data_IF_746009401915
#
_entry.id   IF_746009401915
#
_cell.length_a   1.000
_cell.length_b   1.000
_cell.length_c   1.000
_cell.angle_alpha   90.00
_cell.angle_beta   90.00
_cell.angle_gamma   90.00
#
_symmetry.space_group_name_H-M   'P 1'
#
loop_
_entity.id
_entity.type
_entity.pdbx_description
1 polymer ?
#
# COMPACT_ATOMS: atom_id res chain seq x y z
N UNK A 1 -43.59 48.67 -32.13
CA UNK A 1 -42.91 47.63 -32.05
C UNK A 1 -42.79 46.63 -30.56
N UNK A 2 -43.52 45.35 -30.46
CA UNK A 2 -44.34 45.19 -29.08
C UNK A 2 -43.16 44.45 -28.81
N UNK A 3 -42.55 44.42 -27.10
CA UNK A 3 -41.66 43.95 -26.49
C UNK A 3 -42.45 42.05 -26.28
N UNK A 4 -41.56 41.04 -27.05
CA UNK A 4 -41.84 39.73 -26.47
C UNK A 4 -41.25 39.72 -25.27
N UNK A 5 -41.73 39.65 -23.69
CA UNK A 5 -41.46 39.07 -22.60
C UNK A 5 -41.81 37.69 -22.48
N UNK A 6 -40.91 37.02 -22.77
CA UNK A 6 -40.63 35.36 -22.96
C UNK A 6 -41.64 34.55 -21.27
N UNK A 7 -42.55 34.42 -22.61
CA UNK A 7 -43.30 33.34 -21.18
C UNK A 7 -42.82 31.83 -21.63
N UNK A 8 -42.07 31.41 -20.66
CA UNK A 8 -42.04 30.05 -20.89
C UNK A 8 -43.10 29.20 -20.59
N UNK A 9 -43.23 28.34 -21.68
CA UNK A 9 -44.54 27.90 -21.76
C UNK A 9 -44.71 26.56 -20.78
N UNK A 10 -46.36 26.85 -20.08
CA UNK A 10 -46.30 25.23 -19.06
C UNK A 10 -45.68 23.91 -19.66
N UNK A 11 -45.98 23.92 -21.13
CA UNK A 11 -45.10 22.45 -21.54
C UNK A 11 -43.85 22.49 -21.71
N UNK A 12 -43.22 23.34 -21.96
CA UNK A 12 -41.89 23.53 -21.55
C UNK A 12 -41.34 23.68 -20.04
N UNK A 13 -42.14 24.50 -18.92
CA UNK A 13 -41.97 23.63 -17.54
C UNK A 13 -41.78 22.59 -17.55
N UNK A 14 -42.72 22.03 -17.74
CA UNK A 14 -43.50 20.23 -17.61
C UNK A 14 -42.38 19.32 -18.25
N UNK A 15 -42.03 19.75 -19.25
CA UNK A 15 -41.16 18.72 -20.56
C UNK A 15 -39.30 19.32 -19.62
N UNK A 16 -39.30 19.91 -19.17
CA UNK A 16 -38.37 20.61 -18.05
C UNK A 16 -38.14 19.50 -16.67
N UNK A 17 -39.24 19.27 -15.90
CA UNK A 17 -39.28 18.69 -14.75
C UNK A 17 -39.60 17.34 -15.52
N UNK A 18 -39.78 16.70 -16.43
CA UNK A 18 -39.62 15.53 -16.73
C UNK A 18 -38.07 15.09 -17.16
N UNK A 19 -37.46 15.65 -17.73
CA UNK A 19 -35.88 15.81 -17.80
C UNK A 19 -35.75 15.27 -16.50
N UNK A 20 -35.36 16.17 -15.95
CA UNK A 20 -34.99 16.44 -14.45
C UNK A 20 -35.10 15.16 -13.52
N UNK A 21 -36.41 14.87 -13.52
CA UNK A 21 -36.70 13.42 -13.00
C UNK A 21 -36.15 12.60 -13.44
N UNK A 22 -36.10 12.25 -14.51
CA UNK A 22 -35.23 11.19 -15.38
C UNK A 22 -33.90 11.27 -14.73
N UNK A 23 -32.93 12.48 -15.09
CA UNK A 23 -31.87 12.54 -14.43
C UNK A 23 -31.54 11.99 -13.45
N UNK A 24 -31.97 12.75 -12.38
CA UNK A 24 -32.47 12.16 -11.08
C UNK A 24 -32.38 10.61 -10.88
N UNK A 25 -33.48 10.30 -11.34
CA UNK A 25 -33.21 9.04 -11.07
C UNK A 25 -32.02 7.88 -11.58
N UNK A 26 -31.47 8.21 -12.57
CA UNK A 26 -30.24 7.50 -13.03
C UNK A 26 -29.02 7.53 -12.13
N UNK A 27 -29.36 9.08 -11.52
CA UNK A 27 -27.56 9.44 -10.35
C UNK A 27 -28.38 8.83 -9.14
N UNK A 28 -29.40 8.44 -8.80
CA UNK A 28 -30.13 7.84 -7.98
C UNK A 28 -29.49 6.23 -8.03
N UNK A 29 -29.76 6.24 -9.41
CA UNK A 29 -29.54 4.22 -9.63
C UNK A 29 -28.02 4.33 -9.55
N UNK A 30 -26.99 4.97 -10.24
CA UNK A 30 -25.78 4.99 -10.18
C UNK A 30 -25.02 5.03 -8.76
N UNK A 31 -25.50 5.89 -8.29
CA UNK A 31 -24.86 6.33 -6.42
C UNK A 31 -25.09 4.75 -6.27
N UNK A 32 -26.78 4.47 -6.19
CA UNK A 32 -26.90 2.79 -5.29
C UNK A 32 -25.66 1.78 -6.08
N UNK A 33 -25.37 1.73 -7.21
CA UNK A 33 -24.54 0.46 -8.04
C UNK A 33 -23.25 0.88 -7.32
N UNK A 34 -23.13 2.61 -7.10
CA UNK A 34 -21.20 2.54 -6.62
C UNK A 34 -21.41 1.93 -5.80
N UNK A 35 -22.46 2.24 -4.85
CA UNK A 35 -22.13 1.38 -3.17
C UNK A 35 -21.88 0.17 -3.27
N UNK A 36 -23.32 -0.53 -4.00
CA UNK A 36 -22.78 -2.46 -4.39
C UNK A 36 -21.17 -2.56 -4.46
N UNK A 37 -20.78 -1.53 -5.49
CA UNK A 37 -18.94 -1.79 -6.00
C UNK A 37 -18.22 -1.46 -4.34
N UNK A 38 -18.52 -0.74 -3.97
CA UNK A 38 -18.04 -0.50 -2.48
C UNK A 38 -17.64 -1.70 -1.65
N UNK A 39 -18.80 -2.45 -1.76
CA UNK A 39 -19.24 -3.04 -0.58
C UNK A 39 -18.83 -4.65 -1.23
N UNK A 40 -18.21 -4.56 -2.12
CA UNK A 40 -17.79 -5.85 -2.62
C UNK A 40 -19.63 -6.89 -3.34
N UNK A 41 -20.61 -6.12 -3.15
CA UNK A 41 -21.83 -7.26 -3.91
C UNK A 41 -21.80 -6.87 -5.16
N UNK A 42 -21.02 -6.45 -5.89
CA UNK A 42 -20.93 -5.98 -7.53
C UNK A 42 -20.45 -5.53 -8.28
N UNK A 43 -19.91 -6.23 -8.90
CA UNK A 43 -18.67 -6.72 -10.14
C UNK A 43 -18.97 -5.71 -11.02
N UNK A 44 -18.16 -4.57 -11.38
CA UNK A 44 -18.09 -3.56 -12.33
C UNK A 44 -18.15 -4.03 -13.76
N UNK A 45 -19.38 -3.80 -14.47
CA UNK A 45 -19.55 -4.18 -15.65
C UNK A 45 -19.40 -3.50 -17.20
N UNK A 46 -20.26 -2.14 -16.59
CA UNK A 46 -19.68 -1.03 -17.65
C UNK A 46 -18.79 -0.36 -17.14
N UNK A 47 -18.35 0.32 -18.61
CA UNK A 47 -17.36 1.32 -18.51
C UNK A 47 -17.23 2.06 -17.29
N UNK A 48 -18.58 3.31 -17.14
CA UNK A 48 -18.59 4.34 -16.31
C UNK A 48 -18.08 3.11 -14.86
N UNK A 49 -18.54 2.25 -14.65
CA UNK A 49 -18.32 1.78 -13.22
C UNK A 49 -17.08 1.18 -12.72
N UNK A 50 -16.23 0.54 -14.19
CA UNK A 50 -15.22 0.20 -14.19
C UNK A 50 -14.10 1.22 -13.88
N UNK A 51 -14.23 2.55 -14.38
CA UNK A 51 -13.36 3.73 -13.91
C UNK A 51 -14.13 4.14 -12.53
N UNK A 52 -15.10 3.94 -12.23
CA UNK A 52 -15.60 4.44 -10.94
C UNK A 52 -14.66 3.93 -9.49
N UNK A 53 -14.88 2.21 -9.49
CA UNK A 53 -13.99 1.38 -9.34
C UNK A 53 -12.48 1.40 -9.16
N UNK A 54 -11.96 1.50 -10.71
CA UNK A 54 -10.53 1.71 -10.56
C UNK A 54 -10.17 3.25 -9.72
N UNK A 55 -10.79 3.98 -9.42
CA UNK A 55 -10.57 4.99 -9.14
C UNK A 55 -10.57 5.37 -7.24
N UNK A 56 -11.56 4.53 -7.03
CA UNK A 56 -11.44 4.19 -5.75
C UNK A 56 -10.59 3.57 -5.48
N UNK A 57 -10.09 2.03 -5.91
CA UNK A 57 -8.98 1.45 -5.40
C UNK A 57 -7.99 2.62 -5.67
N UNK A 58 -7.51 3.22 -6.62
CA UNK A 58 -6.79 3.92 -6.34
C UNK A 58 -6.55 5.63 -5.23
N UNK A 59 -7.44 5.57 -5.03
CA UNK A 59 -7.41 6.30 -4.13
C UNK A 59 -7.95 7.89 -4.72
N UNK A 60 -8.58 8.28 -6.28
CA UNK A 60 -8.30 9.39 -6.95
C UNK A 60 -9.90 9.71 -7.48
N UNK A 61 -9.85 11.22 -7.16
CA UNK A 61 -11.20 12.03 -7.44
C UNK A 61 -11.40 11.43 -8.54
N UNK A 62 -13.17 11.18 -8.83
CA UNK A 62 -13.87 10.27 -10.16
C UNK A 62 -15.28 11.44 -10.06
N UNK A 63 -15.79 11.68 -11.51
CA UNK A 63 -17.02 12.39 -11.93
C UNK A 63 -17.79 11.59 -12.30
N UNK A 64 -18.69 11.42 -11.73
CA UNK A 64 -19.74 10.68 -12.77
C UNK A 64 -21.13 11.77 -13.47
N UNK A 65 -21.31 12.12 -14.80
CA UNK A 65 -22.24 11.94 -15.37
C UNK A 65 -22.97 11.66 -16.45
N UNK A 66 -23.98 12.61 -16.92
CA UNK A 66 -24.50 11.96 -18.28
C UNK A 66 -24.32 12.82 -19.37
N UNK A 67 -24.06 11.90 -20.27
CA UNK A 67 -23.48 12.56 -21.70
C UNK A 67 -25.11 13.45 -22.32
N UNK A 68 -24.62 13.82 -23.83
CA UNK A 68 -25.09 14.49 -24.53
C UNK A 68 -26.46 13.08 -25.02
N UNK A 69 -26.08 12.20 -24.89
CA UNK A 69 -27.01 11.17 -25.74
C UNK A 69 -28.23 10.25 -24.57
N UNK A 70 -27.91 10.99 -23.27
CA UNK A 70 -28.34 10.62 -22.00
C UNK A 70 -27.91 9.74 -21.44
N UNK A 71 -26.51 8.91 -21.18
CA UNK A 71 -26.11 7.92 -20.61
C UNK A 71 -25.08 8.23 -19.66
N UNK A 72 -24.56 7.17 -18.51
CA UNK A 72 -23.90 7.51 -17.66
C UNK A 72 -22.57 7.28 -18.19
N UNK A 73 -21.96 8.35 -17.49
CA UNK A 73 -20.62 8.28 -18.28
C UNK A 73 -19.71 8.50 -16.41
N UNK A 74 -18.13 8.24 -16.62
CA UNK A 74 -17.70 8.33 -15.60
C UNK A 74 -16.09 8.63 -16.31
N UNK A 75 -15.28 9.75 -15.15
CA UNK A 75 -13.76 9.68 -16.05
C UNK A 75 -13.39 10.67 -14.63
N UNK A 76 -11.47 10.40 -14.51
CA UNK A 76 -11.14 10.56 -13.75
C UNK A 76 -11.15 12.14 -13.32
N UNK A 77 -11.33 13.01 -12.19
CA UNK A 77 -11.59 14.75 -12.23
C UNK A 77 -10.51 15.38 -12.62
N UNK A 78 -9.47 14.66 -12.97
CA UNK A 78 -8.53 15.24 -13.51
C UNK A 78 -8.14 15.44 -14.98
N UNK A 79 -9.37 14.75 -15.72
CA UNK A 79 -9.55 14.48 -17.10
C UNK A 79 -10.75 15.36 -17.25
N UNK A 80 -11.13 15.57 -16.18
CA UNK A 80 -12.80 16.39 -16.69
C UNK A 80 -13.12 17.86 -16.93
N UNK A 81 -14.28 18.18 -17.55
CA UNK A 81 -14.51 19.52 -18.34
C UNK A 81 -14.94 20.22 -16.31
N UNK A 82 -13.67 21.08 -16.42
CA UNK A 82 -13.56 22.04 -15.04
C UNK A 82 -14.54 23.31 -15.57
N UNK A 83 -14.87 23.26 -16.78
CA UNK A 83 -15.21 24.88 -17.20
C UNK A 83 -16.03 25.62 -16.35
N UNK A 84 -17.36 24.90 -15.75
CA UNK A 84 -18.16 25.65 -15.03
C UNK A 84 -17.17 26.42 -13.45
N UNK A 85 -15.93 26.30 -13.29
CA UNK A 85 -14.87 26.86 -12.73
C UNK A 85 -14.55 28.54 -13.13
N UNK A 86 -14.08 29.14 -12.21
CA UNK A 86 -13.11 30.48 -12.75
C UNK A 86 -11.53 30.02 -12.54
N UNK A 87 -10.57 30.37 -13.59
CA UNK A 87 -9.19 30.15 -13.55
C UNK A 87 -8.58 29.36 -12.41
N UNK A 88 -9.00 30.42 -11.21
CA UNK A 88 -8.40 30.34 -9.96
C UNK A 88 -8.86 29.19 -9.24
N UNK A 89 -10.20 29.07 -9.47
CA UNK A 89 -10.59 27.74 -8.60
C UNK A 89 -10.20 26.79 -9.36
N UNK A 90 -9.94 26.27 -10.79
CA UNK A 90 -9.55 25.43 -11.72
C UNK A 90 -8.29 24.92 -10.95
N UNK A 91 -7.03 25.79 -10.81
CA UNK A 91 -6.10 26.20 -10.29
C UNK A 91 -5.51 25.23 -9.15
N UNK A 92 -6.49 26.35 -8.16
CA UNK A 92 -6.57 25.21 -6.90
C UNK A 92 -7.11 23.99 -6.75
N UNK A 93 -8.40 23.37 -7.73
CA UNK A 93 -8.84 22.23 -7.61
C UNK A 93 -7.12 21.24 -8.27
N UNK A 94 -6.78 21.89 -9.17
CA UNK A 94 -5.76 20.73 -10.06
C UNK A 94 -4.38 20.26 -9.20
N UNK A 95 -4.28 21.69 -7.70
CA UNK A 95 -2.98 21.85 -7.68
C UNK A 95 -3.60 20.79 -6.04
N UNK A 96 -4.93 20.58 -5.44
CA UNK A 96 -5.21 20.06 -4.42
C UNK A 96 -5.34 18.21 -5.08
N UNK A 97 -5.79 18.19 -6.15
CA UNK A 97 -5.16 16.95 -6.83
C UNK A 97 -3.96 16.12 -7.22
N UNK A 98 -3.43 16.82 -7.20
CA UNK A 98 -1.70 16.33 -6.44
C UNK A 98 -1.12 16.27 -5.41
N UNK A 99 -1.44 17.04 -4.92
CA UNK A 99 -1.80 16.58 -3.19
C UNK A 99 -2.13 15.68 -2.94
N UNK A 100 -3.61 15.07 -3.18
CA UNK A 100 -3.99 13.90 -3.37
C UNK A 100 -3.61 12.70 -3.99
N UNK A 101 -2.78 13.15 -4.98
CA UNK A 101 -2.48 11.84 -5.55
C UNK A 101 -1.12 11.19 -5.24
N UNK A 102 -0.35 12.33 -4.03
CA UNK A 102 0.71 11.93 -3.42
C UNK A 102 0.68 11.15 -2.30
N UNK A 103 -0.45 11.59 -1.45
CA UNK A 103 -1.07 10.97 -0.68
C UNK A 103 -1.62 9.87 -0.57
N UNK A 104 -2.35 9.46 -2.00
CA UNK A 104 -3.08 7.72 -2.20
C UNK A 104 -1.67 7.22 -2.46
N UNK A 105 -0.57 6.90 -3.14
CA UNK A 105 0.74 6.53 -2.90
C UNK A 105 1.34 6.63 -1.91
N UNK A 106 1.25 6.99 -0.63
CA UNK A 106 1.21 7.47 0.68
C UNK A 106 0.65 6.52 1.46
N UNK A 107 -0.68 6.37 1.22
CA UNK A 107 -1.15 5.73 1.75
C UNK A 107 -1.33 3.72 1.42
N UNK A 108 -0.90 3.98 0.26
CA UNK A 108 -0.56 2.72 -0.81
C UNK A 108 0.38 1.71 -0.29
N UNK A 109 1.62 2.86 0.06
CA UNK A 109 2.73 2.42 0.26
C UNK A 109 2.55 1.63 1.95
N UNK A 110 1.84 2.88 2.31
CA UNK A 110 1.45 2.31 4.60
C UNK A 110 0.60 0.57 4.03
N UNK A 111 -0.14 0.58 3.17
CA UNK A 111 -0.96 -0.47 3.00
C UNK A 111 0.08 -1.74 2.37
N UNK A 112 0.58 -1.56 1.50
CA UNK A 112 1.57 -2.47 1.20
C UNK A 112 3.03 -3.11 2.05
N UNK A 113 3.26 -1.98 2.71
CA UNK A 113 4.14 -2.36 4.40
C UNK A 113 3.32 -2.52 5.55
N UNK A 114 2.14 -2.85 5.47
CA UNK A 114 1.52 -3.32 6.58
C UNK A 114 1.21 -5.00 5.97
N UNK A 115 0.83 -5.18 4.63
CA UNK A 115 0.99 -6.32 3.88
C UNK A 115 2.01 -7.22 4.42
N UNK A 116 3.20 -7.16 4.17
CA UNK A 116 4.52 -7.75 4.50
C UNK A 116 4.85 -8.14 5.61
N UNK A 117 4.64 -6.81 6.87
CA UNK A 117 4.60 -6.91 8.53
C UNK A 117 3.65 -8.46 8.22
N UNK A 118 2.49 -8.48 8.03
CA UNK A 118 1.26 -9.56 8.08
C UNK A 118 1.80 -10.92 7.68
N UNK A 119 2.62 -10.78 6.83
CA UNK A 119 3.48 -11.88 6.00
C UNK A 119 3.79 -12.83 6.89
N UNK A 120 5.03 -11.44 7.47
CA UNK A 120 6.48 -12.20 8.41
C UNK A 120 5.88 -12.36 9.53
N UNK A 121 4.59 -11.66 10.32
CA UNK A 121 4.52 -11.76 11.68
C UNK A 121 4.37 -13.71 11.69
N UNK A 122 3.55 -14.39 10.83
CA UNK A 122 3.19 -15.93 11.40
C UNK A 122 4.21 -16.73 11.13
N UNK A 123 5.22 -16.19 9.53
CA UNK A 123 6.11 -17.15 8.86
C UNK A 123 6.89 -18.00 10.00
N UNK A 124 7.71 -17.80 10.89
CA UNK A 124 8.21 -18.47 11.90
C UNK A 124 7.25 -20.05 12.41
N UNK A 125 6.33 -19.06 12.55
CA UNK A 125 5.28 -20.52 13.76
C UNK A 125 4.19 -21.16 12.79
N UNK A 126 4.12 -20.72 11.73
CA UNK A 126 3.69 -21.59 10.30
C UNK A 126 4.36 -22.11 9.47
N UNK A 127 5.68 -22.58 9.81
CA UNK A 127 6.97 -23.21 8.87
C UNK A 127 7.35 -24.14 9.98
N UNK A 128 7.19 -24.01 11.45
CA UNK A 128 7.10 -24.55 12.64
C UNK A 128 6.15 -25.73 12.79
N UNK A 129 4.87 -24.76 12.74
CA UNK A 129 3.60 -26.16 12.40
C UNK A 129 3.92 -27.17 11.21
N UNK A 130 4.51 -26.54 10.06
CA UNK A 130 4.27 -27.52 8.81
C UNK A 130 5.12 -28.44 8.83
N UNK A 131 6.57 -27.82 9.47
CA UNK A 131 7.63 -29.29 9.50
C UNK A 131 7.39 -30.17 10.80
N UNK A 132 6.04 -29.74 11.64
CA UNK A 132 6.12 -31.18 13.14
C UNK A 132 4.55 -31.88 11.74
N UNK A 133 4.17 -31.78 11.02
CA UNK A 133 2.95 -31.97 10.64
C UNK A 133 3.16 -32.25 9.04
N UNK A 134 4.04 -32.49 8.07
CA UNK A 134 4.04 -32.85 6.93
C UNK A 134 4.93 -33.76 7.27
N UNK A 135 5.07 -35.41 6.53
CA UNK A 135 5.44 -36.63 6.61
C UNK A 135 6.29 -36.52 5.15
N UNK A 136 6.27 -35.81 4.77
CA UNK A 136 7.49 -36.06 3.23
C UNK A 136 7.68 -34.77 2.25
N UNK A 137 8.59 -33.53 2.43
CA UNK A 137 8.48 -32.87 1.70
C UNK A 137 7.87 -33.31 0.32
N UNK A 138 7.30 -32.11 -0.69
CA UNK A 138 7.05 -32.19 -1.76
C UNK A 138 7.88 -31.50 -2.62
N UNK A 139 9.09 -32.29 -3.03
CA UNK A 139 10.16 -31.91 -3.83
C UNK A 139 9.79 -31.47 -5.59
N UNK A 140 8.07 -31.24 -5.77
CA UNK A 140 7.82 -31.31 -7.47
C UNK A 140 7.19 -29.74 -7.79
N UNK A 141 7.10 -28.99 -6.54
CA UNK A 141 6.29 -27.61 -6.46
C UNK A 141 7.27 -26.84 -6.67
N UNK A 142 7.34 -25.81 -7.75
CA UNK A 142 7.97 -24.92 -7.65
C UNK A 142 7.67 -23.74 -6.77
N UNK A 143 7.65 -23.16 -5.85
CA UNK A 143 7.66 -21.79 -4.88
C UNK A 143 6.89 -22.12 -3.93
N UNK A 144 6.63 -23.30 -3.74
CA UNK A 144 6.27 -23.55 -1.31
C UNK A 144 7.86 -23.20 -1.16
N UNK A 145 7.61 -21.87 -0.39
CA UNK A 145 9.04 -21.21 0.65
C UNK A 145 8.71 -22.54 2.03
N UNK A 146 7.82 -22.89 2.32
CA UNK A 146 7.35 -24.16 3.72
C UNK A 146 7.71 -24.99 3.24
N UNK A 147 7.95 -25.76 2.11
CA UNK A 147 8.66 -26.97 1.45
C UNK A 147 9.79 -27.22 2.03
N UNK A 148 10.34 -26.26 1.37
CA UNK A 148 12.01 -25.76 1.27
C UNK A 148 12.44 -25.14 2.77
N UNK A 149 11.43 -24.58 3.63
CA UNK A 149 12.16 -24.50 4.90
C UNK A 149 11.97 -25.83 5.79
N UNK A 150 11.14 -26.65 5.75
CA UNK A 150 11.15 -27.80 6.51
C UNK A 150 12.44 -28.92 5.87
N UNK A 151 12.94 -28.62 4.39
CA UNK A 151 13.88 -29.40 4.00
C UNK A 151 15.36 -28.71 4.90
N UNK A 152 15.60 -27.41 4.87
CA UNK A 152 16.50 -26.55 5.35
C UNK A 152 16.39 -27.39 7.00
N UNK A 153 15.10 -27.21 7.88
CA UNK A 153 15.06 -27.97 9.02
C UNK A 153 15.43 -29.08 9.19
N UNK A 154 15.00 -30.20 8.45
CA UNK A 154 15.16 -31.40 8.53
C UNK A 154 16.77 -31.94 8.43
N UNK A 155 17.45 -31.25 8.03
CA UNK A 155 19.06 -31.24 8.16
C UNK A 155 19.46 -29.91 8.84
N UNK A 156 18.62 -29.60 9.70
CA UNK A 156 19.44 -29.03 11.03
C UNK A 156 20.07 -27.80 10.37
N UNK A 157 20.09 -27.42 9.14
CA UNK A 157 20.76 -26.23 8.47
C UNK A 157 20.05 -24.65 8.85
N UNK A 158 20.77 -23.99 9.26
CA UNK A 158 20.57 -22.51 9.37
C UNK A 158 19.72 -21.82 7.90
N UNK A 159 19.01 -21.20 8.09
CA UNK A 159 18.28 -20.04 7.10
C UNK A 159 17.20 -19.41 7.64
N UNK A 160 17.09 -18.20 6.28
CA UNK A 160 16.38 -17.13 6.40
C UNK A 160 15.43 -16.97 5.98
N UNK A 161 13.70 -16.48 6.95
CA UNK A 161 12.97 -15.96 6.47
C UNK A 161 12.99 -14.60 5.79
N UNK A 162 12.16 -14.72 4.65
CA UNK A 162 12.31 -13.03 3.84
C UNK A 162 11.38 -13.17 3.38
N UNK A 163 10.86 -11.63 2.61
CA UNK A 163 10.33 -11.40 1.03
C UNK A 163 11.37 -11.64 0.35
N UNK A 164 10.55 -11.74 -1.03
CA UNK A 164 10.65 -11.58 -2.28
C UNK A 164 10.68 -10.19 -2.75
N UNK A 165 11.51 -9.88 -4.03
CA UNK A 165 11.40 -8.48 -4.45
C UNK A 165 9.62 -8.49 -4.35
N UNK A 166 8.69 -9.44 -4.51
CA UNK A 166 7.28 -8.76 -5.42
C UNK A 166 6.40 -8.95 -3.24
N UNK A 167 7.28 -9.41 -2.66
CA UNK A 167 6.69 -8.98 -1.51
C UNK A 167 5.82 -10.35 -0.85
N UNK A 168 6.32 -11.74 -1.51
CA UNK A 168 5.77 -13.00 -0.95
C UNK A 168 7.15 -13.60 -0.13
N UNK A 169 6.39 -14.46 0.81
CA UNK A 169 7.58 -15.23 1.58
C UNK A 169 8.28 -16.18 0.97
N UNK A 170 9.48 -16.44 1.33
CA UNK A 170 11.18 -17.00 0.89
C UNK A 170 11.41 -17.41 2.41
N UNK A 171 12.34 -18.78 1.60
CA UNK A 171 13.54 -19.26 2.43
C UNK A 171 14.90 -19.32 1.74
N UNK A 172 15.51 -18.55 2.11
CA UNK A 172 17.02 -18.65 1.82
C UNK A 172 18.12 -19.42 2.81
N UNK A 173 19.21 -20.16 1.83
CA UNK A 173 20.22 -20.79 2.72
C UNK A 173 20.80 -19.73 3.18
N UNK A 174 21.11 -19.50 4.28
CA UNK A 174 22.36 -18.55 4.86
C UNK A 174 23.34 -18.30 4.15
N UNK A 175 23.78 -19.14 3.62
CA UNK A 175 25.55 -19.22 3.08
C UNK A 175 24.95 -18.18 2.06
N UNK A 176 24.01 -18.21 1.23
CA UNK A 176 23.28 -16.90 0.25
C UNK A 176 22.70 -15.80 0.34
N UNK A 177 22.70 -15.45 1.71
CA UNK A 177 22.20 -14.38 2.38
C UNK A 177 22.73 -12.98 1.79
N UNK A 178 22.46 -12.63 0.55
CA UNK A 178 23.01 -11.30 0.73
C UNK A 178 23.35 -10.17 1.54
N UNK A 179 22.46 -10.36 2.51
CA UNK A 179 22.85 -9.58 3.93
C UNK A 179 24.53 -9.69 4.52
N UNK A 180 25.20 -11.07 3.99
CA UNK A 180 26.48 -11.24 4.82
C UNK A 180 26.96 -10.30 3.91
N UNK A 181 26.96 -9.76 3.32
CA UNK A 181 28.18 -8.82 2.15
C UNK A 181 27.97 -7.21 3.25
N UNK A 182 27.14 -6.97 4.31
CA UNK A 182 26.93 -5.61 4.79
C UNK A 182 27.64 -5.90 5.99
N UNK A 183 28.89 -7.07 6.35
CA UNK A 183 29.31 -7.31 7.65
C UNK A 183 30.94 -7.34 6.82
N UNK A 184 31.32 -6.50 8.07
CA UNK A 184 33.36 -6.29 8.10
C UNK A 184 33.28 -8.04 7.42
N UNK A 185 34.82 -7.98 6.73
CA UNK A 185 35.45 -9.04 6.34
C UNK A 185 35.38 -10.33 7.22
N UNK A 186 36.25 -10.02 8.56
CA UNK A 186 36.76 -10.69 9.45
C UNK A 186 35.29 -11.27 10.34
N UNK A 187 33.79 -10.64 10.51
CA UNK A 187 32.96 -10.93 10.96
C UNK A 187 32.35 -11.94 9.91
N UNK A 188 32.55 -11.37 8.51
CA UNK A 188 31.73 -12.57 7.83
C UNK A 188 32.19 -13.39 7.68
N UNK A 189 33.60 -13.31 7.11
CA UNK A 189 34.47 -14.96 7.68
C UNK A 189 33.92 -16.41 8.55
N UNK A 190 34.02 -15.51 9.78
CA UNK A 190 33.18 -16.40 11.03
C UNK A 190 32.15 -16.37 10.86
N UNK A 191 31.06 -15.48 10.59
CA UNK A 191 29.57 -15.95 10.45
C UNK A 191 29.78 -17.26 9.27
N UNK A 192 30.29 -16.88 8.32
CA UNK A 192 30.27 -18.18 7.02
C UNK A 192 30.76 -19.21 7.72
N UNK A 193 31.75 -19.46 8.03
CA UNK A 193 32.25 -20.27 8.83
C UNK A 193 31.59 -21.28 9.53
N UNK A 194 30.74 -20.81 10.54
CA UNK A 194 29.79 -21.27 11.32
C UNK A 194 28.68 -21.77 10.98
N UNK A 195 28.34 -20.88 9.62
CA UNK A 195 26.97 -21.28 8.91
C UNK A 195 27.55 -22.97 8.29
N UNK A 196 28.95 -22.68 7.92
CA UNK A 196 29.61 -24.13 6.98
C UNK A 196 29.45 -24.96 8.36
N UNK A 197 29.90 -24.81 9.15
CA UNK A 197 30.18 -26.43 10.10
C UNK A 197 29.28 -26.11 11.03
N UNK A 198 27.76 -26.01 11.43
CA UNK A 198 26.83 -25.91 12.01
C UNK A 198 26.11 -26.99 12.10
N UNK A 199 25.46 -27.62 10.81
CA UNK A 199 24.93 -28.97 10.87
C UNK A 199 25.86 -30.47 10.72
N UNK A 200 27.16 -30.29 10.41
CA UNK A 200 27.92 -31.07 11.17
C UNK A 200 28.13 -31.07 12.72
N UNK A 201 28.51 -29.81 13.51
CA UNK A 201 28.43 -29.99 14.53
C UNK A 201 27.14 -30.01 15.15
N UNK A 202 26.14 -30.25 14.46
CA UNK A 202 24.64 -30.82 15.21
C UNK A 202 24.89 -32.36 15.64
N UNK A 203 25.22 -33.03 14.14
CA UNK A 203 25.09 -34.04 13.79
C UNK A 203 25.80 -35.08 15.08
N UNK A 204 26.96 -34.70 14.91
CA UNK A 204 28.37 -35.35 15.43
C UNK A 204 28.26 -34.68 17.13
N UNK A 205 27.19 -34.22 17.87
CA UNK A 205 27.21 -33.75 19.18
C UNK A 205 28.10 -33.17 19.54
N UNK A 206 28.79 -32.45 19.12
CA UNK A 206 30.19 -31.66 19.77
C UNK A 206 30.03 -29.99 19.64
N UNK A 207 28.79 -29.84 19.90
CA UNK A 207 28.20 -28.66 20.42
C UNK A 207 29.06 -28.27 21.88
N UNK A 208 29.97 -26.64 21.52
CA UNK A 208 31.10 -26.69 22.69
C UNK A 208 30.55 -25.18 22.78
N UNK A 209 29.99 -24.55 22.33
CA UNK A 209 29.36 -22.83 21.78
C UNK A 209 28.12 -22.74 22.48
N UNK A 210 27.77 -21.92 23.08
CA UNK A 210 26.68 -21.46 23.48
C UNK A 210 25.75 -21.47 22.47
N UNK A 211 26.21 -20.88 21.55
CA UNK A 211 25.09 -20.03 20.10
C UNK A 211 24.83 -22.17 19.38
N UNK A 212 26.17 -22.96 19.40
CA UNK A 212 26.07 -24.35 18.92
C UNK A 212 24.98 -24.75 19.58
N UNK A 213 24.88 -24.85 20.90
CA UNK A 213 24.00 -25.33 21.61
C UNK A 213 22.20 -24.94 21.52
N UNK A 214 22.37 -23.48 21.37
CA UNK A 214 21.34 -22.93 20.84
C UNK A 214 20.86 -23.51 19.72
N UNK A 215 21.17 -23.48 18.73
CA UNK A 215 20.91 -24.24 16.97
C UNK A 215 20.61 -25.56 17.18
N UNK A 216 21.21 -26.15 18.44
CA UNK A 216 21.08 -27.63 18.38
C UNK A 216 19.94 -27.75 18.97
N UNK A 217 19.48 -27.19 19.90
CA UNK A 217 18.03 -27.02 20.08
C UNK A 217 17.05 -26.40 19.40
N UNK A 218 17.25 -25.56 18.73
CA UNK A 218 16.51 -24.78 17.97
C UNK A 218 15.77 -26.41 16.77
N UNK A 219 17.04 -27.21 16.31
CA UNK A 219 17.01 -28.36 15.43
C UNK A 219 16.23 -29.41 15.52
N UNK A 220 16.35 -29.84 17.15
CA UNK A 220 15.41 -30.40 17.82
C UNK A 220 14.56 -30.14 18.03
N UNK A 221 14.12 -29.11 17.96
CA UNK A 221 12.65 -28.56 17.92
C UNK A 221 12.06 -28.49 17.44
N UNK A 222 12.68 -28.43 15.48
CA UNK A 222 12.25 -28.42 14.56
C UNK A 222 11.58 -26.72 14.65
N UNK A 223 12.07 -25.97 15.55
CA UNK A 223 12.37 -24.09 15.11
C UNK A 223 12.96 -23.68 14.08
N UNK A 224 12.58 -22.77 13.62
CA UNK A 224 13.57 -22.45 12.34
C UNK A 224 14.38 -22.02 13.33
N UNK A 225 15.21 -21.34 12.35
CA UNK A 225 16.77 -20.65 13.20
C UNK A 225 17.44 -19.94 11.86
N UNK A 226 18.31 -19.09 12.56
CA UNK A 226 19.54 -18.24 11.71
C UNK A 226 20.70 -18.11 12.71
N UNK A 227 22.06 -18.02 11.95
CA UNK A 227 22.66 -17.53 12.93
C UNK A 227 23.31 -16.05 12.36
N UNK A 228 23.32 -15.63 13.74
CA UNK A 228 23.59 -13.76 13.25
C UNK A 228 25.05 -13.56 13.73
N UNK A 229 25.29 -12.40 13.78
CA UNK A 229 26.91 -11.39 14.48
C UNK A 229 26.01 -10.49 15.04
N UNK A 230 26.49 -10.46 16.50
CA UNK A 230 25.50 -9.23 17.58
C UNK A 230 27.09 -8.59 17.82
N UNK A 231 26.69 -7.88 17.22
CA UNK A 231 27.68 -6.25 16.74
C UNK A 231 27.57 -5.80 17.80
N UNK A 232 26.50 -5.59 19.23
CA UNK A 232 26.56 -5.22 20.53
C UNK A 232 27.43 -6.13 21.61
N UNK A 233 27.71 -6.82 20.95
CA UNK A 233 29.19 -8.34 22.07
C UNK A 233 30.42 -7.97 21.56
N UNK A 234 31.06 -7.87 22.65
CA UNK A 234 32.87 -8.83 22.10
C UNK A 234 32.84 -9.82 22.04
N UNK A 235 33.83 -10.80 21.25
CA UNK A 235 34.01 -12.29 21.34
C UNK A 235 36.14 -12.27 21.72
N UNK A 236 36.31 -13.35 22.52
CA UNK A 236 37.76 -13.50 22.14
C UNK A 236 37.85 -14.50 20.71
N UNK A 237 38.71 -13.96 20.22
CA UNK A 237 39.15 -14.75 19.04
C UNK A 237 40.75 -14.94 19.11
N UNK A 238 40.78 -16.15 18.38
CA UNK A 238 42.58 -16.63 18.52
C UNK A 238 42.91 -15.24 17.60
N UNK A 239 44.19 -15.31 18.03
CA UNK A 239 44.89 -14.15 17.26
C UNK A 239 46.44 -14.29 16.52
N UNK A 240 47.12 -15.12 17.60
CA UNK A 240 47.71 -15.99 17.55
C UNK A 240 48.03 -17.55 17.54
N UNK A 241 48.63 -18.28 16.91
CA UNK A 241 49.10 -19.87 17.49
C UNK A 241 50.54 -20.45 17.15
N UNK A 242 50.33 -21.25 18.32
CA UNK A 242 51.45 -22.06 18.43
C UNK A 242 52.13 -22.76 17.30
N UNK A 243 53.57 -23.38 17.36
CA UNK A 243 53.82 -24.03 16.37
C UNK A 243 53.01 -25.60 16.03
N UNK A 244 52.62 -25.91 17.30
CA UNK A 244 51.86 -26.41 17.16
C UNK A 244 49.89 -26.80 16.91
N UNK A 245 50.05 -25.74 17.04
CA UNK A 245 48.22 -25.08 15.77
C UNK A 245 47.34 -24.87 17.56
N UNK A 246 48.16 -25.04 18.78
CA UNK A 246 47.42 -24.59 19.65
C UNK A 246 47.26 -22.80 20.01
N UNK A 247 46.27 -22.14 20.54
CA UNK A 247 46.06 -20.95 20.49
C UNK A 247 47.14 -20.48 21.39
N UNK A 248 47.54 -19.34 21.07
CA UNK A 248 48.84 -18.29 21.68
C UNK A 248 48.19 -17.11 22.29
N UNK A 249 47.37 -16.46 21.84
CA UNK A 249 46.46 -15.34 22.10
C UNK A 249 45.41 -15.16 21.53
N UNK A 250 44.57 -14.51 22.58
CA UNK A 250 43.30 -14.10 21.84
C UNK A 250 42.88 -12.67 21.87
N UNK A 251 42.52 -12.39 21.02
CA UNK A 251 42.11 -10.54 20.88
C UNK A 251 40.85 -10.76 20.90
N UNK A 252 40.22 -9.38 21.66
CA UNK A 252 38.88 -8.64 21.72
C UNK A 252 38.15 -8.27 19.95
N UNK A 253 37.21 -8.99 19.75
CA UNK A 253 36.90 -8.30 18.30
C UNK A 253 35.19 -8.27 18.58
N UNK A 254 34.55 -6.92 18.15
CA UNK A 254 33.68 -6.69 18.15
C UNK A 254 32.68 -7.96 17.21
N UNK A 255 31.35 -7.95 17.60
CA UNK A 255 30.99 -9.56 16.67
C UNK A 255 31.05 -10.70 17.57
N UNK A 256 29.86 -11.17 18.43
CA UNK A 256 29.60 -12.69 18.80
C UNK A 256 28.62 -13.14 18.02
N UNK A 257 28.83 -14.29 17.76
CA UNK A 257 28.09 -15.43 17.03
C UNK A 257 27.15 -15.82 17.74
N UNK A 258 25.82 -15.46 17.58
CA UNK A 258 24.38 -16.25 18.31
C UNK A 258 23.03 -16.89 17.45
N UNK A 259 22.57 -17.46 17.86
CA UNK A 259 21.67 -18.49 17.14
C UNK A 259 20.25 -17.59 17.60
N UNK A 260 19.36 -17.52 16.10
CA UNK A 260 18.21 -16.66 16.65
C UNK A 260 17.03 -17.45 16.15
N UNK A 261 15.95 -17.79 17.03
CA UNK A 261 14.68 -18.09 16.37
C UNK A 261 14.24 -17.47 15.19
N UNK A 262 13.82 -17.79 13.93
CA UNK A 262 12.93 -16.86 12.74
C UNK A 262 11.40 -16.23 13.71
N UNK A 263 11.12 -15.48 14.85
CA UNK A 263 10.42 -15.26 15.49
C UNK A 263 10.40 -13.63 13.96
N UNK A 264 8.55 -13.31 14.90
CA UNK A 264 8.66 -12.23 13.69
C UNK A 264 9.40 -10.80 14.33
N UNK A 265 9.73 -11.15 15.56
CA UNK A 265 10.82 -9.79 15.64
C UNK A 265 12.14 -10.16 15.18
N UNK A 266 12.34 -11.17 15.09
CA UNK A 266 13.79 -11.28 14.04
C UNK A 266 13.96 -11.31 12.84
N UNK A 267 12.84 -11.99 12.13
CA UNK A 267 12.78 -11.55 10.63
C UNK A 267 12.34 -10.36 10.18
N UNK A 268 11.74 -9.45 10.93
CA UNK A 268 10.97 -8.69 10.47
C UNK A 268 12.37 -7.46 10.28
N UNK A 269 13.02 -6.74 9.30
CA UNK A 269 13.54 -5.87 9.09
C UNK A 269 13.40 -4.33 9.64
N UNK A 270 14.06 -3.62 10.02
CA UNK A 270 13.93 -2.68 11.13
C UNK A 270 13.33 -1.44 10.04
N UNK A 271 13.19 -1.23 8.69
CA UNK A 271 12.45 -0.64 8.03
C UNK A 271 11.33 -0.89 7.64
N UNK A 272 10.68 -2.00 8.20
CA UNK A 272 9.46 -2.71 7.98
C UNK A 272 8.35 -2.09 9.35
N UNK A 273 9.26 -2.19 10.63
CA UNK A 273 8.30 -1.90 11.27
C UNK A 273 7.68 -0.54 11.72
N UNK A 274 8.39 0.45 11.30
CA UNK A 274 7.80 1.87 11.10
C UNK A 274 6.71 1.90 9.56
N UNK A 275 5.87 2.61 10.05
CA UNK A 275 5.11 3.19 8.34
C UNK A 275 6.20 4.00 8.04
N UNK A 276 6.42 3.77 6.71
CA UNK A 276 6.96 5.09 6.52
C UNK A 276 6.69 6.44 6.02
N UNK A 277 5.51 6.55 5.85
CA UNK A 277 5.00 7.60 5.94
C UNK A 277 3.77 7.83 7.28
N UNK A 278 4.23 8.31 8.13
CA UNK A 278 3.42 8.98 9.84
C UNK A 278 2.27 9.82 10.03
N UNK A 279 2.38 11.11 8.83
CA UNK A 279 1.65 12.02 9.01
C UNK A 279 0.58 12.42 7.66
N UNK A 280 0.33 11.12 7.25
CA UNK A 280 -0.50 11.20 5.91
C UNK A 280 -1.86 11.88 6.17
N UNK A 281 -1.92 13.16 5.58
CA UNK A 281 -3.61 13.77 5.58
C UNK A 281 -3.51 14.81 6.71
N UNK A 282 -2.16 15.23 7.63
CA UNK A 282 -2.12 16.19 8.67
C UNK A 282 -2.08 17.41 8.11
N UNK A 283 -1.66 18.10 7.07
CA UNK A 283 -1.20 18.84 6.03
C UNK A 283 -2.74 19.92 6.70
N UNK A 284 -4.17 19.62 6.15
CA UNK A 284 -5.49 20.09 6.01
C UNK A 284 -6.03 19.66 6.07
N UNK A 285 -7.44 20.03 7.00
CA UNK A 285 -8.84 19.38 7.11
C UNK A 285 -8.82 18.82 5.95
N UNK A 286 -9.16 19.25 4.80
CA UNK A 286 -9.22 18.94 3.51
C UNK A 286 -9.04 17.31 3.05
N UNK A 287 -7.51 17.63 3.32
CA UNK A 287 -6.54 16.27 2.82
C UNK A 287 -6.81 15.24 4.06
N UNK A 288 -6.96 15.80 5.00
CA UNK A 288 -7.30 14.54 6.47
C UNK A 288 -8.44 13.78 5.90
N UNK A 289 -9.92 14.42 5.68
CA UNK A 289 -11.01 13.66 5.02
C UNK A 289 -10.91 12.92 3.54
N UNK A 290 -9.93 13.44 2.96
CA UNK A 290 -9.93 12.71 1.71
C UNK A 290 -8.94 11.58 1.86
N UNK A 291 -8.05 11.84 3.01
CA UNK A 291 -7.21 10.62 3.67
C UNK A 291 -8.20 9.45 4.26
N UNK A 292 -9.25 9.83 4.93
CA UNK A 292 -9.82 9.01 5.31
C UNK A 292 -11.17 8.07 4.13
N UNK A 293 -11.61 9.03 3.00
CA UNK A 293 -12.27 8.35 2.10
C UNK A 293 -11.92 7.40 1.63
N UNK A 294 -10.08 7.51 0.87
CA UNK A 294 -9.37 6.77 0.37
C UNK A 294 -8.90 5.52 1.20
N UNK A 295 -9.28 5.42 2.42
CA UNK A 295 -8.53 4.26 3.42
C UNK A 295 -10.20 3.84 3.44
N UNK A 296 -11.14 4.28 3.53
CA UNK A 296 -12.39 3.42 3.69
C UNK A 296 -12.81 3.28 2.28
N UNK A 297 -11.61 3.41 1.00
CA UNK A 297 -12.07 3.25 -0.28
C UNK A 297 -13.75 3.82 -0.87
N UNK A 298 -13.52 4.58 -0.53
CA UNK A 298 -15.10 5.56 -0.49
C UNK A 298 -14.52 6.76 -1.89
N UNK A 299 -15.76 6.60 -2.91
CA UNK A 299 -15.69 7.36 -4.36
C UNK A 299 -16.05 8.60 -3.57
N UNK A 300 -14.95 9.43 -4.26
CA UNK A 300 -15.39 10.93 -4.01
C UNK A 300 -14.74 11.83 -4.77
N UNK A 301 -15.01 12.70 -5.16
CA UNK A 301 -14.58 14.47 -6.13
C UNK A 301 -14.26 15.42 -4.96
N UNK A 302 -13.41 16.21 -5.91
CA UNK A 302 -13.21 17.88 -5.00
C UNK A 302 -14.25 18.55 -6.05
N UNK A 303 -14.62 19.66 -4.85
CA UNK A 303 -15.46 20.83 -5.62
C UNK A 303 -14.94 22.16 -4.96
N UNK A 304 -16.02 23.09 -4.94
CA UNK A 304 -15.48 24.55 -4.66
C UNK A 304 -16.93 24.91 -3.88
N UNK A 305 -16.86 25.22 -2.47
CA UNK A 305 -18.08 25.44 -2.26
C UNK A 305 -18.41 26.82 -2.36
N UNK A 306 -19.38 27.57 -1.41
CA UNK A 306 -19.59 29.01 -1.40
C UNK A 306 -19.04 29.93 -1.18
N UNK A 307 -17.99 29.50 -0.63
CA UNK A 307 -16.97 30.42 0.02
C UNK A 307 -15.75 30.35 -1.01
N UNK A 308 -15.89 29.88 -2.16
CA UNK A 308 -14.73 29.64 -2.94
C UNK A 308 -13.69 28.42 -2.51
N UNK A 309 -13.58 28.09 -1.72
CA UNK A 309 -12.82 26.73 -0.84
C UNK A 309 -12.87 25.38 -1.98
N UNK A 310 -11.88 24.91 -1.55
CA UNK A 310 -11.94 23.31 -2.12
C UNK A 310 -12.41 22.12 -1.11
N UNK A 311 -13.39 22.00 -1.53
CA UNK A 311 -14.38 20.57 -0.40
C UNK A 311 -14.08 19.15 -1.16
N UNK A 312 -13.97 18.46 0.07
CA UNK A 312 -14.18 17.16 -0.95
C UNK A 312 -15.63 16.62 -0.53
N UNK A 313 -16.30 15.61 -1.36
CA UNK A 313 -17.74 15.20 -1.45
C UNK A 313 -17.55 13.65 -1.57
N UNK A 314 -18.20 12.90 -0.95
CA UNK A 314 -18.58 11.19 -1.26
C UNK A 314 -19.57 11.46 -2.31
N UNK A 315 -19.06 10.27 -2.89
CA UNK A 315 -20.43 10.12 -4.13
C UNK A 315 -21.59 9.45 -3.72
N UNK A 316 -22.51 10.42 -3.49
CA UNK A 316 -24.10 9.54 -3.32
C UNK A 316 -25.11 10.88 -4.34
N UNK A 317 -26.19 9.98 -4.45
CA UNK A 317 -27.37 10.51 -5.34
C UNK A 317 -27.33 11.67 -5.23
N UNK A 318 -27.01 12.66 -4.08
CA UNK A 318 -28.09 14.54 -3.32
C UNK A 318 -25.89 14.91 -4.30
N UNK A 319 -24.77 14.35 -4.00
CA UNK A 319 -23.81 14.71 -4.30
C UNK A 319 -23.63 15.22 -5.64
N UNK A 320 -24.16 14.06 -6.37
CA UNK A 320 -24.13 13.73 -7.86
C UNK A 320 -24.82 14.75 -8.78
N UNK A 321 -26.33 15.05 -8.51
CA UNK A 321 -26.98 15.71 -8.90
C UNK A 321 -26.97 17.34 -8.35
N UNK A 322 -26.44 17.67 -7.22
CA UNK A 322 -25.36 18.91 -7.21
C UNK A 322 -24.13 19.74 -8.02
N UNK A 323 -23.33 18.29 -8.07
CA UNK A 323 -22.16 18.17 -9.05
C UNK A 323 -22.22 18.29 -10.88
N UNK A 324 -23.59 17.82 -10.84
CA UNK A 324 -24.06 18.09 -11.86
C UNK A 324 -25.12 19.26 -12.63
N UNK A 325 -25.68 20.25 -11.96
CA UNK A 325 -26.42 21.05 -12.34
C UNK A 325 -25.79 22.13 -12.74
N UNK A 326 -26.19 22.20 -13.33
CA UNK A 326 -25.43 24.12 -14.26
C UNK A 326 -25.82 24.82 -13.09
N UNK A 327 -24.58 25.40 -12.97
CA UNK A 327 -24.73 26.90 -12.74
C UNK A 327 -24.90 28.03 -13.24
N UNK A 328 -26.23 28.42 -12.70
CA UNK A 328 -26.41 29.78 -13.52
C UNK A 328 -25.16 30.59 -13.22
N UNK A 329 -24.49 30.86 -14.02
CA UNK A 329 -23.59 32.40 -13.86
C UNK A 329 -24.64 33.44 -13.73
N UNK A 330 -24.79 34.13 -12.73
CA UNK A 330 -25.28 34.98 -12.98
C UNK A 330 -24.41 35.99 -13.92
N UNK A 331 -25.38 36.25 -15.35
CA UNK A 331 -23.86 37.23 -16.25
C UNK A 331 -24.24 38.57 -14.95
N UNK A 332 -22.92 38.60 -14.34
CA UNK A 332 -22.60 39.63 -13.33
C UNK A 332 -23.09 41.15 -14.44
N UNK A 333 -23.95 42.04 -14.01
CA UNK A 333 -24.67 42.60 -14.61
C UNK A 333 -23.69 44.10 -14.33
N UNK A 334 -22.60 44.12 -14.65
CA UNK A 334 -21.50 44.78 -14.96
C UNK A 334 -21.20 45.45 -16.75
N UNK A 335 -22.27 45.43 -16.65
CA UNK A 335 -22.31 46.11 -18.70
C UNK A 335 -23.62 46.74 -18.94
N UNK A 336 -23.99 47.32 -18.31
CA UNK A 336 -25.09 48.26 -18.35
C UNK A 336 -24.81 49.88 -18.47
N UNK A 337 -23.94 49.98 -19.46
CA UNK A 337 -23.05 51.21 -19.95
C UNK A 337 -21.98 51.33 -21.21
N UNK A 338 -22.89 52.02 -22.02
CA UNK A 338 -22.69 52.25 -23.47
C UNK A 338 -22.52 51.54 -24.72
N UNK A 339 -23.71 51.54 -25.34
CA UNK A 339 -23.53 51.61 -26.63
C UNK A 339 -24.64 52.42 -26.81
N UNK A 340 -24.63 53.71 -26.99
CA UNK A 340 -25.34 55.24 -27.73
C UNK A 340 -24.51 55.67 -28.35
N UNK A 341 -24.89 55.65 -29.84
CA UNK A 341 -24.38 56.28 -30.96
C UNK A 341 -23.31 55.06 -31.68
N UNK A 342 -23.76 54.49 -32.77
CA UNK A 342 -22.86 54.80 -33.69
C UNK A 342 -24.10 53.95 -34.97
N UNK A 343 -25.74 54.45 -35.17
CA UNK A 343 -25.62 54.90 -36.71
C UNK A 343 -26.94 56.04 -36.84
N UNK A 344 -26.22 57.37 -37.12
CA UNK A 344 -26.45 58.48 -37.79
C UNK A 344 -26.34 57.91 -39.52
#
# INVERSE_FOLDING_TARGET
>A
MGGGNGQTSIETILNKQKVDSARNSMYYNAAERIGYIQEGKLEPTSDWEKIVGYAMNKGQPTVVFIDEQGQMQAQLQTEADLSKYNSGQVRALLETMVAVDEMAQKIKANETNQEWLDNLAGAGTDLSLVANYVISPQTTTPNNWEQQGVLYLSNGQPFKISLDAEGKLQVTDQMFDPGLLDLPDSQRGRLMDAIGSITATIQAGTQSEEWELAAANYAAAKTPYYLEMDMNQVSMVPDTYNGDGSVATYRMEQGKIVAKESTAENITPEFLKTPPYTDIGDSTELLKQVAELIKDKKPYFLDIDPTGAVVVKEINAQSLIKYNTPVERKLDALGVGSVLSLFA
#
